data_IF_594481565761
#
_entry.id   IF_594481565761
#
_cell.length_a   1.000
_cell.length_b   1.000
_cell.length_c   1.000
_cell.angle_alpha   90.00
_cell.angle_beta   90.00
_cell.angle_gamma   90.00
#
_symmetry.space_group_name_H-M   'P 1'
#
loop_
_entity.id
_entity.type
_entity.pdbx_description
1 polymer ?
#
# COMPACT_ATOMS: atom_id res chain seq x y z
N UNK A 1 -2.71 14.57 -15.49
CA UNK A 1 -3.08 15.04 -14.54
C UNK A 1 -3.42 14.37 -12.88
N UNK A 2 -2.36 13.97 -12.23
CA UNK A 2 -3.10 13.58 -10.94
C UNK A 2 -2.15 13.52 -10.15
N UNK A 3 -0.94 14.73 -10.38
CA UNK A 3 0.17 14.60 -9.26
C UNK A 3 -0.20 15.74 -8.33
N UNK A 4 -1.40 16.48 -8.46
CA UNK A 4 -1.69 17.93 -8.18
C UNK A 4 -2.59 17.53 -6.77
N UNK A 5 -3.24 16.79 -6.78
CA UNK A 5 -4.07 16.87 -5.76
C UNK A 5 -3.88 15.64 -4.66
N UNK A 6 -2.83 14.96 -4.51
CA UNK A 6 -2.59 13.42 -3.84
C UNK A 6 -1.36 14.52 -2.84
N UNK A 7 -0.38 14.82 -3.42
CA UNK A 7 0.70 15.48 -2.63
C UNK A 7 -0.10 16.95 -1.62
N UNK A 8 -1.41 17.87 -1.97
CA UNK A 8 -1.70 18.08 -1.03
C UNK A 8 -2.60 17.73 0.25
N UNK A 9 -2.42 16.58 0.00
CA UNK A 9 -3.34 15.74 0.78
C UNK A 9 -2.39 15.55 2.05
N UNK A 10 -1.22 14.87 1.49
CA UNK A 10 0.27 14.51 2.19
C UNK A 10 0.77 15.76 2.80
N UNK A 11 0.92 16.83 2.19
CA UNK A 11 1.23 17.75 3.04
C UNK A 11 0.13 18.42 4.14
N UNK A 12 -1.40 18.30 4.23
CA UNK A 12 -1.73 18.65 5.36
C UNK A 12 -1.74 17.44 6.01
N UNK A 13 -2.01 16.25 5.67
CA UNK A 13 -1.56 14.79 7.39
C UNK A 13 -0.02 15.27 7.86
N UNK A 14 0.97 16.09 6.98
CA UNK A 14 2.11 16.41 7.52
C UNK A 14 1.71 17.97 8.42
N UNK A 15 1.52 18.73 7.83
CA UNK A 15 1.03 19.75 8.79
C UNK A 15 0.34 19.61 10.05
N UNK A 16 0.89 19.38 10.84
CA UNK A 16 0.68 19.26 12.02
C UNK A 16 0.39 20.89 12.35
N UNK A 17 -0.41 21.49 12.94
CA UNK A 17 -0.62 22.35 13.27
C UNK A 17 1.09 22.74 14.10
N UNK A 18 1.79 24.01 13.87
CA UNK A 18 3.11 24.51 14.16
C UNK A 18 2.65 24.70 15.70
N UNK A 19 2.56 23.67 16.81
CA UNK A 19 2.59 23.46 18.13
C UNK A 19 4.10 22.40 18.33
N UNK A 20 5.21 22.84 18.59
CA UNK A 20 5.62 22.55 19.62
C UNK A 20 5.37 22.34 20.64
N UNK A 21 4.43 21.19 20.89
CA UNK A 21 3.69 21.07 22.34
C UNK A 21 2.40 19.47 22.40
N UNK A 22 2.75 18.94 21.88
CA UNK A 22 2.41 17.12 22.32
C UNK A 22 3.33 17.03 22.85
N UNK A 23 2.83 17.36 24.56
CA UNK A 23 3.44 16.97 25.34
C UNK A 23 4.10 15.35 25.97
N UNK A 24 4.73 14.90 25.27
CA UNK A 24 5.25 13.51 25.50
C UNK A 24 6.33 13.64 26.47
N UNK A 25 5.60 13.46 28.29
CA UNK A 25 5.79 13.50 29.17
C UNK A 25 7.00 11.93 29.17
N UNK A 26 7.63 11.84 28.88
CA UNK A 26 8.72 10.55 29.42
C UNK A 26 9.82 10.27 29.31
N UNK A 27 10.48 9.52 29.32
CA UNK A 27 12.30 9.48 29.20
C UNK A 27 12.21 9.66 27.65
N UNK A 28 13.93 10.25 27.28
CA UNK A 28 13.90 10.24 25.94
C UNK A 28 13.43 9.27 24.92
N UNK A 29 13.69 8.02 25.16
CA UNK A 29 13.64 6.59 24.14
C UNK A 29 11.76 6.61 23.85
N UNK A 30 11.27 6.89 25.00
CA UNK A 30 9.85 7.00 25.26
C UNK A 30 8.98 8.10 24.10
N UNK A 31 9.60 9.23 24.34
CA UNK A 31 9.17 10.10 23.45
C UNK A 31 9.20 9.61 22.03
N UNK A 32 10.95 9.41 21.37
CA UNK A 32 10.72 8.63 20.05
C UNK A 32 9.64 8.00 19.65
N UNK A 33 9.65 6.76 20.51
CA UNK A 33 8.82 5.93 19.83
C UNK A 33 7.26 5.76 20.25
N UNK A 34 6.67 7.07 20.72
CA UNK A 34 5.50 7.63 20.67
C UNK A 34 5.12 8.57 19.48
N UNK A 35 6.25 9.37 19.18
CA UNK A 35 6.54 9.59 17.53
C UNK A 35 6.20 8.98 16.62
N UNK A 36 7.12 8.12 16.61
CA UNK A 36 7.14 7.43 15.58
C UNK A 36 5.51 6.37 15.32
N UNK A 37 5.05 6.14 16.60
CA UNK A 37 3.58 5.29 16.57
C UNK A 37 2.54 6.33 15.90
N UNK A 38 2.78 7.59 16.15
CA UNK A 38 1.84 8.70 15.61
C UNK A 38 2.32 8.18 13.97
N UNK A 39 3.06 8.60 13.61
CA UNK A 39 3.75 8.45 11.86
C UNK A 39 3.38 7.11 11.22
N UNK A 40 3.22 5.95 12.28
CA UNK A 40 3.33 4.99 11.67
C UNK A 40 1.22 5.22 11.29
N UNK A 41 0.53 5.06 12.23
CA UNK A 41 -0.54 5.67 12.34
C UNK A 41 -1.05 6.58 10.87
N UNK A 42 -0.89 7.92 10.99
CA UNK A 42 -0.48 8.55 9.93
C UNK A 42 -0.48 7.96 8.45
N UNK A 43 0.72 7.26 8.25
CA UNK A 43 0.92 6.32 7.22
C UNK A 43 -0.02 5.60 6.81
N UNK A 44 -0.85 4.78 8.09
CA UNK A 44 -1.61 3.80 7.55
C UNK A 44 -3.16 4.63 6.87
N UNK A 45 -3.25 5.38 7.95
CA UNK A 45 -4.54 6.37 7.61
C UNK A 45 -4.40 6.80 6.01
N UNK A 46 -3.25 7.52 5.56
CA UNK A 46 -2.99 7.79 4.18
C UNK A 46 -3.08 6.67 2.97
N UNK A 47 -2.26 5.23 3.42
CA UNK A 47 -2.46 4.18 2.85
C UNK A 47 -3.69 4.27 2.16
N UNK A 48 -4.85 3.91 3.34
CA UNK A 48 -6.04 3.62 3.10
C UNK A 48 -7.02 4.57 2.17
N UNK A 49 -6.61 6.02 2.50
CA UNK A 49 -7.17 6.84 1.32
C UNK A 49 -6.62 6.77 0.44
N UNK A 50 -5.37 6.86 0.14
CA UNK A 50 -4.90 6.92 -1.28
C UNK A 50 -5.06 5.48 -2.54
N UNK A 51 -4.88 4.52 -1.93
CA UNK A 51 -5.09 2.79 -2.27
C UNK A 51 -6.22 2.31 -1.84
N UNK A 52 -7.04 2.58 -0.62
CA UNK A 52 -7.97 1.53 -0.45
C UNK A 52 -7.84 0.51 -0.25
N UNK A 53 -9.06 -0.58 -0.33
CA UNK A 53 -9.25 -1.63 -0.68
C UNK A 53 -8.51 -1.96 -1.90
N UNK A 54 -7.55 -2.22 -2.56
CA UNK A 54 -7.05 -2.82 -3.70
C UNK A 54 -8.11 -4.24 -4.43
N UNK A 55 -8.15 -4.86 -3.83
CA UNK A 55 -8.73 -6.10 -3.79
C UNK A 55 -10.28 -5.71 -5.03
N UNK A 56 -11.23 -4.73 -3.84
CA UNK A 56 -12.42 -4.17 -3.93
C UNK A 56 -12.40 -3.39 -5.09
N UNK A 57 -11.32 -2.50 -5.50
CA UNK A 57 -10.91 -2.13 -6.70
C UNK A 57 -10.78 -2.41 -8.00
N UNK A 58 -10.35 -3.51 -8.14
CA UNK A 58 -10.16 -4.38 -9.03
C UNK A 58 -11.27 -5.57 -9.06
N UNK A 59 -11.89 -5.74 -8.44
CA UNK A 59 -13.35 -6.61 -8.84
C UNK A 59 -14.63 -5.46 -9.02
N UNK A 60 -14.88 -4.30 -8.53
CA UNK A 60 -15.49 -3.55 -9.12
C UNK A 60 -15.14 -3.05 -10.31
N UNK A 61 -13.97 -2.51 -11.28
CA UNK A 61 -13.29 -2.71 -12.52
C UNK A 61 -13.74 -3.96 -13.42
N UNK A 62 -13.23 -5.10 -12.92
CA UNK A 62 -13.81 -6.45 -13.22
C UNK A 62 -15.34 -6.53 -13.78
N UNK A 63 -15.90 -5.93 -13.06
CA UNK A 63 -17.63 -6.61 -13.20
C UNK A 63 -17.90 -4.88 -14.01
N UNK A 64 -17.30 -4.12 -13.83
CA UNK A 64 -17.99 -2.57 -15.14
C UNK A 64 -17.24 -2.91 -16.16
N UNK A 65 -16.26 -4.04 -16.84
CA UNK A 65 -15.69 -4.50 -18.04
C UNK A 65 -16.76 -5.39 -18.34
N UNK A 66 -17.17 -6.38 -17.49
CA UNK A 66 -17.90 -7.48 -18.01
C UNK A 66 -19.16 -6.69 -18.43
N UNK A 67 -19.89 -5.85 -17.44
CA UNK A 67 -21.10 -4.99 -18.08
C UNK A 67 -20.92 -4.13 -19.50
N UNK A 68 -19.90 -3.50 -19.78
CA UNK A 68 -19.36 -3.31 -20.71
C UNK A 68 -19.21 -4.30 -22.18
N UNK A 69 -19.19 -5.04 -22.45
CA UNK A 69 -18.62 -6.64 -22.78
C UNK A 69 -20.47 -7.07 -23.31
N UNK A 70 -20.90 -7.15 -22.48
CA UNK A 70 -22.39 -7.44 -22.51
C UNK A 70 -23.28 -6.45 -23.07
N UNK A 71 -22.98 -5.37 -23.11
CA UNK A 71 -23.87 -4.43 -23.88
C UNK A 71 -23.03 -4.47 -25.02
N UNK A 72 -22.11 -4.44 -25.53
CA UNK A 72 -21.87 -4.76 -26.66
C UNK A 72 -22.38 -6.41 -27.41
N UNK A 73 -21.93 -7.23 -26.52
CA UNK A 73 -22.71 -8.47 -27.42
C UNK A 73 -24.12 -8.28 -27.66
N UNK A 74 -24.80 -7.65 -26.73
CA UNK A 74 -26.51 -7.12 -26.88
C UNK A 74 -26.56 -6.44 -27.89
N UNK A 75 -25.89 -5.08 -28.06
CA UNK A 75 -26.55 -3.73 -28.44
C UNK A 75 -25.74 -3.94 -30.20
N UNK A 76 -24.96 -4.83 -30.29
CA UNK A 76 -24.06 -4.55 -31.14
C UNK A 76 -23.12 -3.94 -31.32
N UNK A 77 -21.57 -3.97 -32.18
CA UNK A 77 -20.29 -3.03 -32.20
C UNK A 77 -20.87 -1.65 -32.39
N UNK A 78 -20.25 -0.75 -31.07
CA UNK A 78 -20.54 0.85 -31.48
C UNK A 78 -18.69 1.06 -30.82
N UNK A 79 -18.63 2.12 -32.10
CA UNK A 79 -17.14 2.38 -31.66
C UNK A 79 -17.27 2.86 -30.08
N UNK A 80 -18.08 3.95 -29.72
CA UNK A 80 -17.95 4.51 -28.56
C UNK A 80 -18.11 3.58 -27.69
N UNK A 81 -18.78 2.16 -27.04
CA UNK A 81 -18.37 1.33 -26.31
C UNK A 81 -17.29 0.92 -26.62
N UNK A 82 -16.66 0.71 -27.48
CA UNK A 82 -15.69 -0.01 -27.67
C UNK A 82 -14.26 0.91 -27.00
N UNK A 83 -14.29 2.12 -27.34
CA UNK A 83 -13.44 3.27 -26.61
C UNK A 83 -13.50 2.87 -24.90
N UNK A 84 -14.60 2.73 -24.48
CA UNK A 84 -15.18 2.44 -23.18
C UNK A 84 -14.53 1.43 -22.84
N UNK A 85 -14.78 0.12 -23.63
CA UNK A 85 -14.15 -0.81 -22.99
C UNK A 85 -12.83 -0.80 -23.15
N UNK A 86 -11.74 -0.16 -23.69
CA UNK A 86 -10.66 0.05 -23.91
C UNK A 86 -10.18 0.97 -22.87
N UNK A 87 -10.64 2.38 -22.37
CA UNK A 87 -10.54 2.96 -21.51
C UNK A 87 -10.54 1.90 -20.16
N UNK A 88 -11.09 1.31 -19.50
CA UNK A 88 -11.63 0.36 -18.59
C UNK A 88 -11.06 -0.33 -18.20
N UNK A 89 -10.33 -1.26 -19.53
CA UNK A 89 -9.34 -2.47 -19.77
C UNK A 89 -7.89 -1.50 -18.95
N UNK A 90 -7.73 -0.50 -19.41
CA UNK A 90 -6.49 -0.15 -19.26
C UNK A 90 -6.60 0.71 -17.63
N UNK A 91 -7.20 1.17 -16.82
CA UNK A 91 -7.81 1.18 -15.53
C UNK A 91 -7.55 -0.03 -15.22
N UNK A 92 -8.05 -1.47 -15.72
CA UNK A 92 -7.79 -2.09 -15.04
C UNK A 92 -6.24 -3.05 -14.65
N UNK A 93 -5.73 -2.77 -15.79
CA UNK A 93 -4.27 -2.82 -16.53
C UNK A 93 -3.41 -2.29 -14.84
N UNK A 94 -3.52 -0.77 -14.89
CA UNK A 94 -2.92 -0.10 -14.23
C UNK A 94 -2.85 -0.80 -12.20
N UNK A 95 -4.72 -1.00 -12.43
CA UNK A 95 -4.89 -1.40 -10.74
C UNK A 95 -4.15 -3.07 -10.60
N UNK A 96 -4.06 -3.47 -11.30
CA UNK A 96 -3.81 -5.01 -11.40
C UNK A 96 -1.93 -5.11 -11.46
N UNK A 97 -1.35 -4.16 -11.74
CA UNK A 97 0.42 -3.74 -11.89
C UNK A 97 0.66 -3.17 -10.20
N UNK A 98 -0.58 -2.60 -10.06
CA UNK A 98 0.09 -1.72 -8.52
C UNK A 98 -0.36 -2.87 -7.71
N UNK A 99 -1.37 -3.89 -7.34
CA UNK A 99 -1.45 -5.05 -6.55
C UNK A 99 -0.18 -5.78 -6.85
N UNK A 100 0.39 -6.50 -7.83
CA UNK A 100 1.88 -6.79 -8.21
C UNK A 100 2.47 -6.44 -7.10
N UNK A 101 2.71 -5.23 -7.37
CA UNK A 101 3.87 -4.13 -6.86
C UNK A 101 3.79 -4.50 -5.33
N UNK A 102 2.87 -4.38 -4.80
CA UNK A 102 2.02 -4.42 -3.80
C UNK A 102 2.63 -5.92 -2.75
N UNK A 103 2.35 -6.86 -3.23
CA UNK A 103 2.27 -8.31 -3.15
C UNK A 103 4.07 -8.59 -3.11
N UNK A 104 5.23 -7.74 -4.13
CA UNK A 104 5.66 -7.77 -4.46
C UNK A 104 6.72 -7.74 -3.02
N UNK A 105 6.42 -6.41 -2.75
CA UNK A 105 6.77 -5.58 -1.13
C UNK A 105 6.53 -6.46 -0.12
N UNK A 106 5.11 -6.73 0.10
CA UNK A 106 4.56 -7.66 1.05
C UNK A 106 5.76 -9.13 1.04
N UNK A 107 6.09 -9.44 0.34
CA UNK A 107 6.37 -11.08 0.15
C UNK A 107 8.52 -10.62 0.62
N UNK A 108 8.79 -9.68 -0.07
CA UNK A 108 9.93 -9.11 0.20
C UNK A 108 10.01 -8.77 1.70
N UNK A 109 9.26 -8.31 2.29
CA UNK A 109 9.46 -7.84 3.98
C UNK A 109 9.15 -9.07 4.74
N UNK A 110 8.25 -10.17 4.47
CA UNK A 110 7.98 -11.39 4.70
C UNK A 110 9.61 -11.82 4.64
N UNK A 111 9.79 -12.29 3.73
CA UNK A 111 11.82 -12.82 3.08
C UNK A 111 12.41 -12.45 4.16
N UNK A 112 12.48 -11.21 4.75
CA UNK A 112 13.74 -10.56 5.63
C UNK A 112 12.78 -10.52 7.11
N UNK A 113 11.79 -10.72 7.39
CA UNK A 113 11.60 -10.83 8.51
C UNK A 113 11.59 -12.58 8.57
N UNK A 114 11.67 -13.43 8.01
CA UNK A 114 11.79 -14.73 7.88
C UNK A 114 12.93 -15.39 8.10
N UNK A 115 14.24 -14.70 7.09
CA UNK A 115 15.34 -14.69 6.78
C UNK A 115 16.89 -14.65 7.83
N UNK A 116 16.02 -13.43 8.63
CA UNK A 116 16.43 -13.05 10.20
C UNK A 116 16.63 -14.14 11.18
N UNK A 117 15.43 -14.85 10.80
CA UNK A 117 15.33 -16.42 11.74
C UNK A 117 16.14 -17.30 11.57
N UNK A 118 17.45 -17.03 11.47
CA UNK A 118 18.94 -18.02 12.24
C UNK A 118 18.07 -18.68 12.90
N UNK A 119 18.23 -20.37 12.44
CA UNK A 119 17.53 -21.58 13.26
C UNK A 119 19.01 -21.57 14.37
N UNK A 120 18.42 -21.35 15.80
CA UNK A 120 19.56 -21.59 16.99
C UNK A 120 20.93 -22.78 16.55
N UNK A 121 20.42 -23.66 15.70
CA UNK A 121 20.87 -24.44 15.32
C UNK A 121 22.44 -24.50 14.30
N UNK A 122 22.02 -23.03 13.90
CA UNK A 122 23.46 -22.87 12.72
C UNK A 122 24.02 -21.40 13.77
N UNK A 123 24.24 -21.05 15.23
CA UNK A 123 25.01 -20.49 15.69
C UNK A 123 25.89 -21.01 15.88
N UNK A 124 27.65 -21.13 15.18
CA UNK A 124 28.50 -21.80 15.73
C UNK A 124 28.54 -21.83 17.56
N UNK A 125 28.42 -23.32 18.02
CA UNK A 125 29.09 -23.71 18.78
C UNK A 125 30.56 -22.78 19.07
N UNK A 126 30.66 -21.64 19.93
CA UNK A 126 31.75 -21.26 20.34
C UNK A 126 32.05 -22.41 21.33
N UNK A 127 33.18 -22.99 21.04
CA UNK A 127 34.09 -23.88 21.47
C UNK A 127 33.90 -23.68 23.34
N UNK A 128 32.58 -24.77 23.48
CA UNK A 128 33.22 -25.34 24.87
C UNK A 128 34.50 -26.37 24.72
N UNK A 129 35.68 -26.07 24.92
CA UNK A 129 36.94 -26.51 25.01
C UNK A 129 37.75 -25.71 25.51
N UNK A 130 38.10 -25.15 26.68
CA UNK A 130 39.24 -24.77 27.22
C UNK A 130 38.99 -24.81 29.14
N UNK A 131 39.89 -25.94 29.67
CA UNK A 131 39.99 -26.21 30.97
C UNK A 131 38.81 -26.63 32.23
#
# INVERSE_FOLDING_TARGET
MITGLAISNLSNLFQSPKTNSSSFVGKPPQVVINKLKRLKNALKTWNWEVFGDLNSNITGKSVELQSIQLQMSNLGFSNEIFLDESRVHHELDVLLRRHECFYLDRSRVKWLQDGDRIPHSFMPLSDVGST
#
